data_IF_309372234151
#
_entry.id   IF_309372234151
#
_cell.length_a   1.000
_cell.length_b   1.000
_cell.length_c   1.000
_cell.angle_alpha   90.00
_cell.angle_beta   90.00
_cell.angle_gamma   90.00
#
_symmetry.space_group_name_H-M   'P 1'
#
loop_
_entity.id
_entity.type
_entity.pdbx_description
1 polymer ?
#
# COMPACT_ATOMS: atom_id res chain seq x y z
N UNK A 1 24.40 14.02 24.23
CA UNK A 1 23.36 14.81 24.82
C UNK A 1 24.57 16.24 25.16
N UNK A 2 23.96 17.18 24.61
CA UNK A 2 24.36 18.67 25.08
C UNK A 2 24.19 19.24 26.47
N UNK A 3 25.12 19.81 27.25
CA UNK A 3 24.97 20.36 28.33
C UNK A 3 23.43 21.00 28.52
N UNK A 4 23.22 22.14 27.86
CA UNK A 4 22.54 22.80 27.51
C UNK A 4 20.58 22.36 27.41
N UNK A 5 20.66 20.96 26.95
CA UNK A 5 19.93 19.71 26.64
C UNK A 5 19.43 19.38 28.07
N UNK A 6 20.65 18.95 28.93
CA UNK A 6 20.88 18.34 30.16
C UNK A 6 20.09 18.92 31.13
N UNK A 7 20.85 20.33 31.45
CA UNK A 7 20.30 21.52 32.33
C UNK A 7 18.37 21.19 31.81
N UNK A 8 18.05 21.52 30.88
CA UNK A 8 16.74 21.86 30.33
C UNK A 8 15.96 20.85 31.27
N UNK A 9 16.58 19.30 30.77
CA UNK A 9 15.67 18.38 31.13
C UNK A 9 15.44 18.37 32.67
N UNK A 10 16.96 18.65 33.64
CA UNK A 10 16.40 18.76 34.86
C UNK A 10 15.45 19.72 35.32
N UNK A 11 15.70 21.12 34.87
CA UNK A 11 14.86 22.12 35.14
C UNK A 11 13.37 21.65 34.71
N UNK A 12 13.10 20.61 33.48
CA UNK A 12 11.73 20.47 33.56
C UNK A 12 11.10 19.33 34.30
N UNK A 13 12.16 18.46 35.18
CA UNK A 13 11.97 17.31 35.74
C UNK A 13 11.23 18.19 37.33
N UNK A 14 12.15 19.27 37.66
CA UNK A 14 11.68 19.68 38.94
C UNK A 14 10.44 20.97 38.60
N UNK A 15 10.15 21.13 37.50
CA UNK A 15 8.97 22.01 37.46
C UNK A 15 8.03 20.74 37.10
N UNK A 16 7.86 19.71 36.78
CA UNK A 16 6.83 19.14 36.61
C UNK A 16 6.56 17.80 37.90
N UNK A 17 7.25 17.76 38.95
CA UNK A 17 7.60 17.45 39.96
C UNK A 17 7.42 15.53 39.47
N UNK A 18 8.08 15.00 38.54
CA UNK A 18 8.05 13.88 38.41
C UNK A 18 9.69 13.77 37.23
N UNK A 19 10.09 12.51 37.60
CA UNK A 19 11.13 12.23 36.62
C UNK A 19 10.94 11.81 35.44
N UNK A 20 11.52 12.53 34.49
CA UNK A 20 11.69 11.66 33.26
C UNK A 20 12.65 10.26 33.59
N UNK A 21 11.75 8.99 32.54
CA UNK A 21 12.22 7.64 33.00
C UNK A 21 14.02 7.62 32.26
N UNK A 22 14.87 7.11 33.51
CA UNK A 22 16.25 6.73 33.06
C UNK A 22 16.01 6.07 31.49
N UNK A 23 14.81 5.37 31.12
CA UNK A 23 15.21 4.43 30.21
C UNK A 23 14.90 5.56 28.82
N UNK A 24 14.24 6.61 29.42
CA UNK A 24 14.39 7.90 28.37
C UNK A 24 15.39 8.70 27.88
N UNK A 25 16.14 8.74 29.10
CA UNK A 25 17.56 9.46 28.45
C UNK A 25 18.08 8.46 28.21
N UNK A 26 18.39 6.94 28.05
CA UNK A 26 19.19 6.25 27.45
C UNK A 26 18.73 6.78 25.93
N UNK A 27 17.25 6.64 25.74
CA UNK A 27 16.85 6.29 24.30
C UNK A 27 17.31 7.76 23.71
N UNK A 28 17.00 9.18 24.12
CA UNK A 28 17.56 10.50 23.26
C UNK A 28 19.34 9.96 23.53
N UNK A 29 20.07 9.58 23.78
CA UNK A 29 21.75 9.26 23.35
C UNK A 29 21.34 8.26 22.32
N UNK A 30 20.54 7.24 21.52
CA UNK A 30 20.29 6.69 20.75
C UNK A 30 20.61 7.34 19.08
N UNK A 31 20.60 7.20 18.29
CA UNK A 31 20.81 7.48 17.12
C UNK A 31 19.22 7.74 16.39
N UNK A 32 18.57 6.70 17.08
CA UNK A 32 16.76 6.93 16.46
C UNK A 32 16.52 8.35 17.11
N UNK A 33 16.83 8.43 18.31
CA UNK A 33 16.57 10.16 18.71
C UNK A 33 17.04 11.54 18.25
N UNK A 34 18.44 11.26 17.15
CA UNK A 34 18.90 12.89 17.05
C UNK A 34 17.96 13.57 16.22
N UNK A 35 17.41 13.12 15.26
CA UNK A 35 15.97 14.26 15.20
C UNK A 35 15.37 14.76 15.20
N UNK A 36 14.91 13.90 16.63
CA UNK A 36 14.01 14.47 17.34
C UNK A 36 14.70 15.69 18.67
N UNK A 37 15.70 14.95 18.97
CA UNK A 37 17.23 16.21 19.89
C UNK A 37 17.43 17.65 18.87
N UNK A 38 17.89 17.20 18.21
CA UNK A 38 18.71 18.82 17.12
C UNK A 38 17.71 19.20 17.00
N UNK A 39 15.96 18.85 16.81
CA UNK A 39 14.88 19.88 17.11
C UNK A 39 14.82 20.57 18.54
N UNK A 40 14.67 20.29 19.28
CA UNK A 40 14.84 20.50 21.17
C UNK A 40 15.99 21.44 21.46
N UNK A 41 17.20 20.88 20.90
CA UNK A 41 18.03 21.99 20.98
C UNK A 41 18.64 22.85 19.80
N UNK A 42 17.78 23.04 19.04
CA UNK A 42 17.59 24.41 18.08
C UNK A 42 16.21 25.27 18.60
N UNK A 43 15.49 24.47 18.89
CA UNK A 43 14.89 25.11 19.90
C UNK A 43 15.10 25.81 21.67
N UNK A 44 16.31 25.51 21.81
CA UNK A 44 16.67 25.91 23.39
C UNK A 44 17.84 26.81 23.18
N UNK A 45 18.21 26.92 21.66
CA UNK A 45 19.20 28.23 21.57
C UNK A 45 19.06 29.20 20.88
N UNK A 46 17.39 29.43 20.88
CA UNK A 46 16.96 30.53 20.86
C UNK A 46 15.68 31.40 21.94
N UNK A 47 16.16 32.28 22.79
CA UNK A 47 15.68 32.78 23.93
C UNK A 47 14.36 33.13 23.56
N UNK A 48 13.02 32.55 24.85
CA UNK A 48 11.70 32.98 24.85
C UNK A 48 11.27 31.60 23.99
N UNK A 49 12.30 30.44 23.49
CA UNK A 49 11.29 29.31 23.03
C UNK A 49 11.18 28.22 23.96
N UNK A 50 11.26 28.12 25.12
CA UNK A 50 10.75 27.29 26.08
C UNK A 50 9.29 26.78 26.22
N UNK A 51 8.05 27.43 25.84
CA UNK A 51 7.12 26.76 25.71
C UNK A 51 7.15 25.83 24.54
N UNK A 52 8.19 25.97 23.38
CA UNK A 52 8.41 25.43 22.39
C UNK A 52 8.96 23.91 22.82
N UNK A 53 9.80 23.83 23.37
CA UNK A 53 10.90 23.35 23.94
C UNK A 53 10.34 22.20 24.66
N UNK A 54 9.12 22.61 25.33
CA UNK A 54 8.23 21.65 26.50
C UNK A 54 7.51 20.93 25.12
N UNK A 55 6.77 21.34 24.47
CA UNK A 55 6.08 20.54 23.31
C UNK A 55 6.87 19.86 22.53
N UNK A 56 8.04 19.80 22.10
CA UNK A 56 9.11 18.91 21.17
C UNK A 56 9.14 17.62 22.38
N UNK A 57 9.81 18.06 23.91
CA UNK A 57 9.55 17.15 24.90
C UNK A 57 8.69 16.24 24.69
N UNK A 58 7.83 17.01 24.94
CA UNK A 58 6.58 15.85 24.79
C UNK A 58 6.27 15.18 23.59
N UNK A 59 6.20 15.51 22.58
CA UNK A 59 6.63 14.28 21.39
C UNK A 59 8.03 13.77 20.94
N UNK A 60 8.97 13.91 21.74
CA UNK A 60 10.18 12.85 21.88
C UNK A 60 10.05 11.91 22.80
N UNK A 61 9.00 12.17 23.85
CA UNK A 61 8.67 11.16 25.05
C UNK A 61 7.42 10.26 24.13
N UNK A 62 6.70 10.89 23.17
CA UNK A 62 5.50 10.27 22.47
C UNK A 62 6.01 9.22 21.56
N UNK A 63 7.36 9.72 21.12
CA UNK A 63 8.12 8.65 20.32
C UNK A 63 9.13 7.66 20.89
N UNK A 64 9.24 7.70 22.07
CA UNK A 64 10.02 6.99 22.87
C UNK A 64 8.80 6.42 23.42
N UNK A 65 7.68 6.25 23.69
CA UNK A 65 6.50 5.14 24.09
C UNK A 65 6.22 4.42 22.50
N UNK A 66 6.17 4.81 21.65
CA UNK A 66 6.01 4.14 20.22
C UNK A 66 7.21 3.28 20.16
N UNK A 67 8.54 3.57 20.20
CA UNK A 67 9.99 3.22 20.15
C UNK A 67 9.76 1.44 21.02
N UNK A 68 9.51 2.30 22.35
CA UNK A 68 9.56 1.55 23.83
C UNK A 68 8.56 0.03 23.47
N UNK A 69 7.04 0.32 22.85
CA UNK A 69 6.53 -0.11 22.75
C UNK A 69 6.45 -1.39 21.70
N UNK A 70 6.95 -0.63 20.05
CA UNK A 70 7.65 -1.55 19.38
C UNK A 70 8.94 -3.01 20.03
N UNK A 71 9.88 -1.85 20.85
CA UNK A 71 10.91 -2.52 21.04
C UNK A 71 10.47 -4.29 21.79
N UNK A 72 9.48 -4.22 22.27
CA UNK A 72 8.80 -4.61 23.45
C UNK A 72 8.05 -5.70 22.74
N UNK A 73 7.44 -5.04 21.31
CA UNK A 73 6.99 -6.28 20.26
C UNK A 73 8.09 -6.88 19.94
N UNK A 74 8.96 -6.28 19.20
CA UNK A 74 10.43 -6.65 18.39
C UNK A 74 10.99 -8.21 19.29
N UNK A 75 10.90 -7.70 20.41
CA UNK A 75 11.76 -8.52 21.95
C UNK A 75 10.51 -10.50 22.09
N UNK A 76 9.13 -9.75 22.13
CA UNK A 76 8.25 -10.87 21.67
C UNK A 76 8.15 -11.64 20.41
N UNK A 77 8.22 -11.03 19.34
CA UNK A 77 8.93 -11.79 18.22
C UNK A 77 10.26 -12.56 17.94
N UNK A 78 11.00 -12.36 18.51
CA UNK A 78 12.27 -12.75 18.81
C UNK A 78 12.45 -14.09 19.59
N UNK A 79 11.56 -13.85 20.98
CA UNK A 79 10.93 -14.88 21.76
C UNK A 79 10.39 -16.05 20.29
N UNK A 80 8.97 -15.70 20.33
CA UNK A 80 8.92 -16.48 19.60
C UNK A 80 9.12 -17.23 18.29
N UNK A 81 9.72 -16.23 17.56
CA UNK A 81 10.87 -17.02 16.65
C UNK A 81 11.96 -18.31 17.02
N UNK A 82 12.19 -17.84 18.36
CA UNK A 82 13.33 -18.70 18.70
C UNK A 82 12.38 -20.00 18.90
N UNK A 83 12.06 -19.82 19.91
CA UNK A 83 10.80 -20.96 19.96
C UNK A 83 10.20 -21.65 19.25
N UNK A 84 10.00 -21.05 18.16
CA UNK A 84 9.81 -21.62 16.86
C UNK A 84 10.89 -22.70 16.42
N UNK A 85 11.60 -21.56 15.82
CA UNK A 85 12.82 -22.80 15.59
C UNK A 85 13.82 -24.15 16.26
N UNK A 86 13.64 -23.88 17.81
CA UNK A 86 14.15 -24.72 18.61
C UNK A 86 13.22 -26.17 18.06
N UNK A 87 11.35 -26.04 18.00
CA UNK A 87 10.78 -26.71 18.00
C UNK A 87 10.31 -27.20 16.66
N UNK A 88 10.89 -26.60 15.69
CA UNK A 88 11.36 -26.73 14.43
C UNK A 88 12.64 -28.37 14.22
N UNK A 89 13.73 -27.70 14.74
CA UNK A 89 14.46 -28.29 14.94
C UNK A 89 14.35 -29.62 15.59
N UNK A 90 13.48 -30.13 16.56
CA UNK A 90 13.33 -30.94 17.39
C UNK A 90 12.37 -31.61 16.59
N UNK A 91 11.45 -31.22 15.72
CA UNK A 91 10.23 -32.01 14.51
C UNK A 91 11.25 -32.51 13.77
N UNK A 92 12.69 -32.03 13.36
CA UNK A 92 13.49 -32.31 12.24
C UNK A 92 14.00 -33.50 12.41
N UNK A 93 14.34 -33.77 13.64
CA UNK A 93 14.57 -35.37 14.09
C UNK A 93 14.01 -36.15 15.06
N UNK A 94 12.45 -35.40 14.27
CA UNK A 94 11.54 -36.63 14.93
C UNK A 94 10.83 -37.59 13.69
N UNK A 95 10.14 -38.79 13.53
CA UNK A 95 9.31 -39.65 12.52
C UNK A 95 9.24 -38.67 11.48
N UNK A 96 8.18 -37.50 11.78
CA UNK A 96 7.37 -36.94 10.94
C UNK A 96 8.21 -36.45 10.46
N UNK A 97 9.19 -35.77 10.97
CA UNK A 97 10.36 -34.66 9.82
C UNK A 97 11.84 -35.30 9.35
N UNK A 98 11.49 -36.67 9.50
CA UNK A 98 12.34 -37.68 9.07
C UNK A 98 12.59 -37.15 7.33
N UNK A 99 11.45 -37.37 6.72
CA UNK A 99 11.56 -37.11 4.78
C UNK A 99 11.80 -35.73 4.89
N UNK A 100 11.53 -34.66 5.52
CA UNK A 100 11.87 -33.50 4.82
C UNK A 100 13.94 -33.41 5.63
N UNK A 101 14.21 -33.91 6.60
CA UNK A 101 15.33 -33.89 6.90
C UNK A 101 16.44 -34.42 5.78
N UNK A 102 15.86 -35.68 5.46
CA UNK A 102 16.51 -36.42 3.93
C UNK A 102 16.96 -36.02 3.14
N UNK A 103 15.20 -35.37 2.46
CA UNK A 103 15.27 -34.21 1.33
C UNK A 103 16.33 -33.30 1.31
N UNK A 104 16.72 -32.14 2.52
CA UNK A 104 17.21 -31.32 3.04
C UNK A 104 19.02 -32.10 2.45
N UNK A 105 19.47 -33.48 3.32
CA UNK A 105 20.68 -34.10 3.64
C UNK A 105 21.26 -34.20 1.61
N UNK A 106 20.25 -34.84 1.31
CA UNK A 106 20.18 -35.49 -0.17
C UNK A 106 20.05 -34.44 -1.30
N UNK A 107 20.04 -33.23 -0.95
CA UNK A 107 20.35 -31.66 -1.73
C UNK A 107 21.75 -31.62 -2.50
N UNK A 108 21.72 -31.18 -3.87
CA UNK A 108 22.71 -31.74 -4.87
C UNK A 108 23.63 -29.72 -4.78
N UNK A 109 23.02 -28.77 -4.53
CA UNK A 109 23.12 -27.40 -4.50
C UNK A 109 22.90 -26.48 -3.26
N UNK A 110 23.46 -25.77 -2.68
CA UNK A 110 23.32 -25.11 -1.64
C UNK A 110 21.08 -24.22 -1.76
N UNK A 111 21.23 -23.89 -3.33
CA UNK A 111 19.60 -23.28 -3.42
C UNK A 111 18.76 -24.40 -2.97
N UNK A 112 18.80 -25.63 -3.40
CA UNK A 112 17.61 -26.50 -3.45
C UNK A 112 17.74 -26.94 -1.75
N UNK A 113 19.09 -26.95 -0.93
CA UNK A 113 18.82 -27.13 0.07
C UNK A 113 17.75 -25.97 1.06
N UNK A 114 18.35 -24.56 0.64
CA UNK A 114 17.47 -23.98 1.54
C UNK A 114 15.79 -23.90 1.26
N UNK A 115 15.27 -24.38 -0.46
CA UNK A 115 14.19 -24.89 -0.84
C UNK A 115 13.70 -25.77 0.08
N UNK A 116 14.48 -27.04 -0.21
CA UNK A 116 14.28 -28.41 1.15
C UNK A 116 13.54 -27.51 2.34
N UNK A 117 14.39 -27.05 2.98
CA UNK A 117 14.23 -26.37 4.24
C UNK A 117 13.65 -25.33 4.44
N UNK A 118 13.30 -24.52 3.30
CA UNK A 118 11.76 -23.98 3.36
C UNK A 118 10.25 -24.30 3.26
N UNK A 119 10.28 -25.65 3.00
CA UNK A 119 8.95 -26.49 2.63
C UNK A 119 8.98 -27.76 3.95
N UNK A 120 10.23 -27.78 4.11
CA UNK A 120 9.90 -28.26 6.16
C UNK A 120 9.58 -27.38 6.58
N UNK A 121 9.53 -26.05 6.97
CA UNK A 121 9.46 -24.93 7.69
C UNK A 121 8.05 -25.23 7.57
N UNK A 122 7.22 -24.65 6.06
CA UNK A 122 6.03 -24.59 5.66
C UNK A 122 5.26 -25.96 6.26
N UNK A 123 5.62 -27.15 5.82
CA UNK A 123 5.26 -28.54 6.64
C UNK A 123 4.77 -28.57 8.37
N UNK A 124 5.47 -27.98 8.69
CA UNK A 124 6.16 -27.59 10.42
C UNK A 124 5.15 -26.97 10.58
N UNK A 125 4.88 -25.52 10.09
CA UNK A 125 3.95 -24.54 10.43
C UNK A 125 2.40 -24.83 10.08
N UNK A 126 2.38 -25.58 9.06
CA UNK A 126 0.99 -26.17 9.14
C UNK A 126 0.44 -27.16 10.30
N UNK A 127 1.49 -27.74 10.39
CA UNK A 127 0.80 -28.74 11.43
C UNK A 127 1.20 -28.12 13.01
N UNK A 128 1.49 -27.09 13.11
CA UNK A 128 1.94 -26.63 14.32
C UNK A 128 1.57 -24.67 14.14
N UNK A 129 0.06 -24.60 13.89
CA UNK A 129 -0.18 -23.21 13.61
C UNK A 129 -0.07 -22.57 14.98
N UNK A 130 -0.20 -22.80 16.07
CA UNK A 130 0.37 -22.62 17.60
C UNK A 130 1.43 -22.02 18.25
N UNK A 131 2.34 -22.55 17.26
CA UNK A 131 3.92 -22.06 17.42
C UNK A 131 4.58 -20.82 16.53
N UNK A 132 3.61 -20.36 15.57
CA UNK A 132 4.00 -18.96 14.58
C UNK A 132 3.90 -18.09 15.67
N UNK A 133 5.10 -17.42 15.19
CA UNK A 133 5.16 -15.83 15.68
C UNK A 133 3.42 -15.39 15.34
N UNK A 134 3.32 -14.50 16.51
CA UNK A 134 2.07 -13.89 16.12
C UNK A 134 1.76 -12.79 14.83
N UNK A 135 2.92 -12.50 14.24
CA UNK A 135 2.82 -11.60 13.05
C UNK A 135 2.67 -12.66 11.94
N UNK A 136 2.67 -13.43 12.12
CA UNK A 136 2.29 -15.16 10.94
C UNK A 136 1.15 -15.02 10.94
N UNK A 137 0.57 -15.02 12.27
CA UNK A 137 -0.89 -15.44 12.73
C UNK A 137 -1.72 -13.81 12.42
N UNK A 138 -1.11 -12.78 12.60
CA UNK A 138 -1.78 -11.53 12.35
C UNK A 138 -1.55 -11.12 11.08
N UNK A 139 -1.81 -11.48 10.07
CA UNK A 139 -1.69 -10.69 8.39
C UNK A 139 -1.73 -9.12 8.45
N UNK A 140 -2.45 -8.83 9.93
CA UNK A 140 -2.55 -6.94 10.04
C UNK A 140 -1.42 -6.72 10.40
N UNK A 141 -0.22 -7.20 10.62
CA UNK A 141 0.76 -6.51 11.78
C UNK A 141 2.31 -7.08 10.85
N UNK A 142 2.20 -7.87 9.74
CA UNK A 142 3.58 -7.90 9.16
C UNK A 142 3.52 -7.12 7.92
N UNK A 143 5.17 -5.94 8.41
CA UNK A 143 5.69 -5.09 7.43
C UNK A 143 6.10 -6.20 5.99
N UNK A 144 6.35 -7.37 6.46
CA UNK A 144 6.71 -8.40 5.33
C UNK A 144 5.19 -8.67 4.91
N UNK A 145 4.62 -8.34 3.96
CA UNK A 145 3.08 -8.89 3.18
C UNK A 145 4.32 -10.31 2.71
N UNK A 146 2.97 -11.53 2.74
CA UNK A 146 3.28 -12.50 2.19
C UNK A 146 3.38 -11.84 1.12
N UNK A 147 5.07 -12.32 0.08
CA UNK A 147 5.26 -12.56 -0.98
C UNK A 147 3.87 -13.52 -1.70
N UNK A 148 2.71 -13.15 -2.33
CA UNK A 148 2.17 -13.87 -3.23
C UNK A 148 2.57 -13.47 -4.18
N UNK A 149 2.92 -14.81 -4.76
CA UNK A 149 4.01 -15.14 -6.36
C UNK A 149 3.16 -13.42 -7.32
N UNK A 150 3.80 -12.51 -7.36
CA UNK A 150 3.69 -11.45 -8.31
C UNK A 150 2.80 -12.03 -9.58
N UNK A 151 1.49 -12.11 -9.93
CA UNK A 151 1.62 -11.85 -11.24
C UNK A 151 2.02 -10.95 -12.18
N UNK A 152 3.22 -11.25 -12.96
CA UNK A 152 3.39 -10.23 -13.49
C UNK A 152 3.21 -8.93 -13.74
N UNK A 153 3.87 -7.71 -13.35
CA UNK A 153 2.92 -6.74 -12.97
C UNK A 153 2.96 -5.99 -14.62
N UNK A 154 1.24 -5.69 -15.39
CA UNK A 154 1.34 -5.41 -16.55
C UNK A 154 2.24 -4.08 -16.96
N UNK A 155 2.25 -3.37 -17.88
CA UNK A 155 2.92 -2.20 -18.09
C UNK A 155 1.94 -1.47 -17.19
N UNK A 156 0.32 -1.16 -17.31
CA UNK A 156 -0.16 -0.70 -16.51
C UNK A 156 0.13 -0.42 -14.91
N UNK A 157 0.44 -1.19 -14.60
CA UNK A 157 0.86 -1.09 -12.71
C UNK A 157 2.05 -0.61 -12.69
N UNK A 158 3.20 -0.52 -13.61
CA UNK A 158 4.36 0.29 -13.75
C UNK A 158 4.18 2.01 -14.05
N UNK A 159 3.01 2.47 -14.11
CA UNK A 159 2.43 3.65 -14.32
C UNK A 159 2.05 4.42 -13.68
N UNK A 160 1.77 3.17 -11.85
CA UNK A 160 1.31 4.53 -11.09
C UNK A 160 2.30 5.22 -9.99
N UNK A 161 3.75 4.45 -10.13
CA UNK A 161 4.44 4.83 -9.70
C UNK A 161 5.12 6.04 -10.32
N UNK A 162 5.30 6.11 -12.16
CA UNK A 162 5.91 6.92 -12.74
C UNK A 162 5.22 8.50 -13.12
N UNK A 163 3.90 8.47 -12.60
CA UNK A 163 3.06 9.83 -12.84
C UNK A 163 3.36 10.53 -12.58
N UNK A 164 3.66 11.96 -12.71
CA UNK A 164 3.66 13.35 -12.30
C UNK A 164 2.82 13.94 -11.55
N UNK A 165 3.02 14.68 -10.36
CA UNK A 165 2.13 14.92 -9.35
C UNK A 165 0.95 15.73 -10.33
N UNK A 166 0.85 16.31 -11.41
CA UNK A 166 -0.28 16.95 -11.59
C UNK A 166 -1.31 15.96 -12.70
N UNK A 167 -1.37 14.77 -12.97
CA UNK A 167 -1.99 14.04 -13.24
C UNK A 167 -3.29 13.54 -12.06
N UNK A 168 -4.27 13.70 -12.42
CA UNK A 168 -5.40 12.76 -11.68
C UNK A 168 -5.43 11.54 -11.32
N UNK A 169 -4.36 11.16 -10.01
CA UNK A 169 -3.87 9.43 -9.72
C UNK A 169 -5.48 8.79 -9.07
N UNK A 170 -6.46 9.68 -8.72
CA UNK A 170 -8.12 9.56 -8.52
C UNK A 170 -8.70 8.82 -9.88
N UNK A 171 -8.51 9.10 -10.81
CA UNK A 171 -9.04 9.16 -12.04
C UNK A 171 -8.82 8.21 -12.82
N UNK A 172 -7.13 7.19 -12.36
CA UNK A 172 -6.67 6.29 -12.74
C UNK A 172 -7.13 5.34 -11.80
N UNK A 173 -7.54 4.92 -10.63
CA UNK A 173 -7.57 4.36 -9.56
C UNK A 173 -9.38 3.51 -10.25
N UNK A 174 -9.70 4.66 -10.42
CA UNK A 174 -11.54 4.44 -10.92
C UNK A 174 -11.09 3.92 -12.09
N UNK A 175 -10.52 4.87 -13.07
CA UNK A 175 -10.74 3.90 -14.03
C UNK A 175 -10.13 2.46 -14.79
N UNK A 176 -8.40 2.29 -13.76
CA UNK A 176 -7.90 0.46 -13.55
C UNK A 176 -9.26 0.10 -13.04
N UNK A 177 -9.75 -0.26 -11.66
CA UNK A 177 -11.31 -0.84 -11.56
C UNK A 177 -12.16 -1.37 -12.55
N UNK A 178 -12.56 0.05 -13.22
CA UNK A 178 -13.30 -0.28 -14.17
C UNK A 178 -12.82 -1.10 -15.34
N UNK A 179 -11.94 -0.94 -15.75
CA UNK A 179 -11.33 -2.03 -17.01
C UNK A 179 -11.15 -3.27 -16.13
N UNK A 180 -10.61 -3.30 -15.32
CA UNK A 180 -9.94 -5.31 -14.64
C UNK A 180 -10.96 -5.42 -13.91
N UNK A 181 -12.29 -5.06 -13.92
CA UNK A 181 -13.14 -5.64 -12.85
C UNK A 181 -13.24 -6.65 -12.56
N UNK A 182 -13.60 -7.61 -13.82
CA UNK A 182 -13.57 -9.01 -13.67
C UNK A 182 -12.21 -9.88 -13.24
N UNK A 183 -10.83 -9.20 -13.19
CA UNK A 183 -9.69 -9.48 -12.89
C UNK A 183 -9.87 -10.10 -11.15
N UNK A 184 -10.16 -8.37 -10.92
CA UNK A 184 -10.08 -7.97 -9.56
C UNK A 184 -11.16 -8.93 -8.57
N UNK A 185 -12.59 -8.62 -9.42
CA UNK A 185 -13.65 -9.63 -8.42
C UNK A 185 -13.66 -10.64 -8.63
N UNK A 186 -13.41 -11.54 -9.55
CA UNK A 186 -13.50 -13.15 -10.44
C UNK A 186 -14.90 -12.99 -11.05
N UNK A 187 -14.65 -13.86 -12.07
CA UNK A 187 -15.48 -13.92 -12.93
C UNK A 187 -17.28 -14.23 -12.32
N UNK A 188 -16.88 -15.03 -11.63
CA UNK A 188 -18.78 -15.14 -11.22
C UNK A 188 -19.60 -13.88 -10.45
N UNK A 189 -18.57 -13.11 -9.62
CA UNK A 189 -18.50 -11.94 -9.50
C UNK A 189 -18.76 -10.80 -10.47
N UNK A 190 -18.39 -10.88 -11.59
CA UNK A 190 -17.98 -9.99 -12.22
C UNK A 190 -19.42 -10.25 -13.95
N UNK A 191 -19.73 -11.49 -13.48
CA UNK A 191 -20.94 -11.28 -14.72
C UNK A 191 -22.10 -11.08 -14.05
N UNK A 192 -22.79 -10.50 -12.75
CA UNK A 192 -23.55 -9.95 -12.43
C UNK A 192 -23.45 -8.45 -11.51
N UNK A 193 -22.17 -8.12 -11.77
CA UNK A 193 -22.00 -7.00 -10.36
C UNK A 193 -21.23 -5.77 -11.76
N UNK A 194 -20.77 -4.60 -11.68
CA UNK A 194 -19.78 -3.97 -12.34
C UNK A 194 -20.24 -2.62 -11.37
N UNK A 195 -18.24 -2.04 -11.47
CA UNK A 195 -17.86 -0.92 -11.10
C UNK A 195 -18.76 0.34 -11.75
N UNK A 196 -19.51 1.18 -10.98
CA UNK A 196 -20.14 2.42 -11.52
C UNK A 196 -18.98 3.84 -11.29
N UNK A 197 -18.80 3.93 -10.25
CA UNK A 197 -17.82 5.11 -9.67
C UNK A 197 -17.08 5.10 -8.79
N UNK A 198 -15.68 5.70 -8.32
CA UNK A 198 -15.27 6.03 -7.08
C UNK A 198 -15.19 6.94 -6.91
N UNK A 199 -15.33 7.37 -5.37
CA UNK A 199 -15.56 8.91 -4.96
C UNK A 199 -14.59 8.27 -4.11
N UNK A 200 -14.14 9.71 -3.86
CA UNK A 200 -13.03 9.61 -2.59
C UNK A 200 -12.99 11.08 -1.81
N UNK A 201 -12.55 11.26 -0.68
CA UNK A 201 -13.18 12.30 0.54
C UNK A 201 -11.95 13.45 -0.12
N UNK A 202 -12.82 14.60 0.18
CA UNK A 202 -11.55 16.07 0.10
C UNK A 202 -10.21 15.63 0.60
N UNK A 203 -9.58 16.38 -0.24
CA UNK A 203 -7.76 15.96 0.67
C UNK A 203 -7.62 14.35 0.93
N UNK A 204 -8.14 13.77 0.32
CA UNK A 204 -7.68 12.43 1.02
C UNK A 204 -7.43 11.43 -0.65
N UNK A 205 -6.36 11.25 -0.99
CA UNK A 205 -6.30 10.00 -2.01
C UNK A 205 -6.52 8.86 -1.65
N UNK A 206 -6.63 8.55 -0.75
CA UNK A 206 -7.01 6.82 0.00
C UNK A 206 -8.31 6.42 0.32
N UNK A 207 -8.93 5.85 0.89
CA UNK A 207 -10.01 5.46 1.22
C UNK A 207 -11.60 6.11 0.66
N UNK A 208 -11.32 5.79 -0.89
CA UNK A 208 -12.84 5.98 -1.37
C UNK A 208 -13.89 5.04 -1.46
N UNK A 209 -15.18 5.56 -1.67
CA UNK A 209 -15.92 4.78 -1.68
C UNK A 209 -16.52 4.65 -2.87
N UNK A 210 -16.27 3.21 -3.27
CA UNK A 210 -17.07 2.40 -4.18
C UNK A 210 -18.59 2.20 -5.24
N UNK A 211 -18.53 2.52 -5.76
CA UNK A 211 -20.86 2.32 -6.39
C UNK A 211 -20.49 0.93 -6.98
N UNK A 212 -21.28 -0.07 -7.22
CA UNK A 212 -21.40 -0.90 -7.81
C UNK A 212 -22.75 -0.68 -8.20
N UNK A 213 -22.97 -1.21 -9.67
CA UNK A 213 -24.35 -1.79 -10.04
C UNK A 213 -24.11 -3.68 -10.03
N UNK A 214 -25.55 -4.30 -9.25
CA UNK A 214 -25.90 -5.16 -8.93
C UNK A 214 -26.72 -5.36 -10.19
N UNK A 215 -27.01 -6.62 -11.31
CA UNK A 215 -28.13 -7.45 -10.96
C UNK A 215 -29.15 -7.63 -10.23
N UNK A 216 -30.61 -6.93 -10.79
CA UNK A 216 -31.54 -7.21 -9.84
C UNK A 216 -31.68 -8.68 -9.03
N UNK A 217 -31.85 -8.31 -7.83
CA UNK A 217 -32.13 -9.56 -6.37
C UNK A 217 -30.52 -9.93 -6.13
N UNK A 218 -29.47 -9.48 -7.29
CA UNK A 218 -27.94 -10.05 -6.46
C UNK A 218 -27.33 -9.28 -5.33
N UNK A 219 -28.18 -8.18 -5.51
CA UNK A 219 -27.79 -6.95 -4.30
C UNK A 219 -26.80 -7.55 -2.79
N UNK A 220 -27.81 -8.78 -2.29
CA UNK A 220 -27.69 -9.01 -0.82
C UNK A 220 -26.48 -10.14 -1.36
N UNK A 221 -26.04 -10.45 -1.81
CA UNK A 221 -24.81 -11.11 -2.55
C UNK A 221 -23.70 -10.34 -2.21
N UNK A 222 -23.65 -9.23 -3.27
CA UNK A 222 -22.78 -8.36 -2.86
C UNK A 222 -22.45 -7.44 -1.36
N UNK A 223 -23.83 -7.42 -1.06
CA UNK A 223 -23.83 -7.05 0.70
C UNK A 223 -22.64 -7.84 1.45
N UNK A 224 -23.00 -9.25 1.44
CA UNK A 224 -22.32 -10.65 1.97
C UNK A 224 -21.14 -10.36 1.70
N UNK A 225 -20.37 -10.35 0.45
CA UNK A 225 -19.41 -9.85 -0.53
C UNK A 225 -18.60 -9.01 -0.39
N UNK A 226 -19.08 -8.00 0.41
CA UNK A 226 -18.51 -6.71 0.56
C UNK A 226 -17.08 -6.69 0.78
N UNK A 227 -16.89 -7.13 1.80
CA UNK A 227 -15.86 -7.43 2.92
C UNK A 227 -14.12 -8.15 1.86
N UNK A 228 -14.76 -9.15 1.26
CA UNK A 228 -14.09 -10.11 0.28
C UNK A 228 -13.61 -8.78 -1.09
N UNK A 229 -14.84 -8.01 -1.78
CA UNK A 229 -14.69 -7.35 -2.91
C UNK A 229 -13.47 -5.91 -2.16
N UNK A 230 -13.44 -5.29 -1.44
CA UNK A 230 -12.83 -4.27 -1.02
C UNK A 230 -11.52 -5.09 -0.68
N UNK A 231 -11.14 -6.34 -0.18
CA UNK A 231 -9.64 -6.95 0.34
C UNK A 231 -9.40 -7.31 -1.34
N UNK A 232 -9.66 -7.94 -2.29
CA UNK A 232 -9.31 -7.98 -3.67
C UNK A 232 -9.34 -6.56 -4.29
N UNK A 233 -10.07 -5.61 -4.35
CA UNK A 233 -9.71 -4.40 -4.70
C UNK A 233 -8.00 -3.66 -4.27
N UNK A 234 -8.05 -3.72 -2.96
CA UNK A 234 -6.60 -3.36 -2.25
C UNK A 234 -5.50 -4.13 -2.23
N UNK A 235 -5.70 -5.38 -2.24
CA UNK A 235 -5.07 -6.07 -2.86
C UNK A 235 -4.50 -5.76 -4.14
N UNK A 236 -5.21 -6.44 -5.07
CA UNK A 236 -4.95 -5.27 -6.80
C UNK A 236 -3.51 -4.26 -7.03
N UNK A 237 -3.84 -3.10 -6.30
CA UNK A 237 -3.60 -1.89 -6.02
C UNK A 237 -2.37 -2.11 -5.40
N UNK A 238 -2.35 -2.63 -3.69
CA UNK A 238 -1.22 -2.81 -2.93
C UNK A 238 -1.38 -1.62 -1.90
N UNK A 239 -2.57 -0.98 -1.82
CA UNK A 239 -2.44 -0.09 -0.84
C UNK A 239 -4.49 -0.37 -0.74
N UNK A 240 -4.52 0.67 0.59
CA UNK A 240 -6.33 0.67 1.11
C UNK A 240 -6.58 1.94 0.01
N UNK A 241 -7.10 1.08 -1.11
CA UNK A 241 -7.57 2.59 -1.94
C UNK A 241 -9.26 2.73 -1.94
N UNK A 242 -9.95 2.00 -1.28
CA UNK A 242 -11.21 1.77 -1.15
C UNK A 242 -11.96 1.30 0.31
N UNK A 243 -12.40 1.82 0.70
CA UNK A 243 -12.98 1.68 2.60
C UNK A 243 -14.20 1.20 2.42
N UNK A 244 -14.78 1.72 2.03
CA UNK A 244 -16.61 1.68 1.49
C UNK A 244 -16.91 0.75 0.23
N UNK A 245 -17.93 -0.03 0.22
CA UNK A 245 -18.54 -0.43 -1.71
C UNK A 245 -20.15 -0.36 -0.73
N UNK A 246 -20.93 0.65 -1.66
CA UNK A 246 -22.00 1.13 -1.79
C UNK A 246 -22.50 0.31 -2.71
N UNK A 247 -23.88 0.14 -2.77
CA UNK A 247 -24.94 -0.82 -4.23
C UNK A 247 -25.62 0.14 -4.41
N UNK A 248 -25.53 0.70 -5.75
CA UNK A 248 -25.97 1.46 -6.76
C UNK A 248 -27.57 1.21 -6.80
N UNK A 249 -28.55 2.33 -6.99
CA UNK A 249 -29.53 2.35 -7.44
C UNK A 249 -30.07 1.76 -8.72
N UNK A 250 -29.22 1.83 -9.30
CA UNK A 250 -29.20 1.29 -11.20
C UNK A 250 -28.86 0.29 -11.22
N UNK A 251 -29.83 -0.48 -11.81
CA UNK A 251 -29.34 -2.19 -11.89
C UNK A 251 -28.39 -2.44 -13.22
N UNK A 252 -28.17 -3.06 -13.18
CA UNK A 252 -26.96 -3.81 -14.31
C UNK A 252 -27.61 -4.31 -15.59
N UNK A 253 -27.23 -3.29 -16.56
CA UNK A 253 -28.13 -4.22 -17.95
C UNK A 253 -26.81 -5.30 -18.59
N UNK A 254 -27.57 -6.03 -18.94
CA UNK A 254 -26.70 -7.00 -19.65
C UNK A 254 -25.58 -6.67 -21.14
N UNK A 255 -26.28 -6.09 -21.64
CA UNK A 255 -25.48 -5.07 -22.89
C UNK A 255 -23.89 -4.98 -22.14
N UNK A 256 -23.87 -4.38 -20.72
CA UNK A 256 -22.60 -4.25 -20.34
C UNK A 256 -22.00 -5.25 -20.16
N UNK A 257 -22.08 -6.43 -20.47
CA UNK A 257 -21.27 -7.68 -19.96
C UNK A 257 -19.86 -7.62 -20.57
N UNK A 258 -19.38 -6.99 -22.13
CA UNK A 258 -18.25 -7.07 -22.90
C UNK A 258 -17.53 -6.14 -22.39
N UNK A 259 -16.60 -5.70 -21.48
CA UNK A 259 -15.22 -4.80 -21.67
C UNK A 259 -14.42 -4.39 -22.83
N UNK A 260 -14.82 -5.30 -23.56
CA UNK A 260 -14.11 -5.08 -24.98
C UNK A 260 -14.98 -3.82 -25.70
N UNK A 261 -16.32 -3.54 -25.54
CA UNK A 261 -16.87 -2.34 -26.23
C UNK A 261 -16.78 -1.20 -25.38
N UNK A 262 -16.35 -1.00 -24.06
CA UNK A 262 -16.76 0.08 -23.29
C UNK A 262 -15.34 0.87 -23.91
N UNK A 263 -14.52 0.26 -23.64
CA UNK A 263 -12.70 1.29 -24.29
C UNK A 263 -13.32 1.61 -25.38
N UNK A 264 -13.70 1.11 -26.31
CA UNK A 264 -13.72 2.02 -27.62
C UNK A 264 -14.80 2.77 -27.69
N UNK A 265 -16.09 2.72 -26.55
CA UNK A 265 -17.00 3.37 -26.88
C UNK A 265 -17.06 5.11 -25.07
N UNK A 266 -16.29 4.46 -24.41
CA UNK A 266 -15.91 5.25 -23.49
C UNK A 266 -14.89 6.72 -24.11
N UNK A 267 -13.95 5.98 -24.65
CA UNK A 267 -13.36 6.92 -25.66
C UNK A 267 -13.60 7.57 -26.37
N UNK A 268 -14.62 7.01 -27.45
CA UNK A 268 -15.35 7.33 -28.46
C UNK A 268 -16.27 8.71 -28.46
N UNK A 269 -16.90 8.70 -27.48
CA UNK A 269 -17.79 9.19 -26.89
C UNK A 269 -17.61 10.99 -26.26
N UNK A 270 -16.53 11.25 -25.61
CA UNK A 270 -16.23 12.26 -25.08
C UNK A 270 -15.11 13.45 -25.73
N UNK A 271 -14.81 12.96 -27.17
CA UNK A 271 -13.85 14.03 -28.08
C UNK A 271 -14.40 13.79 -29.52
N UNK A 272 -15.29 14.57 -29.64
CA UNK A 272 -15.38 15.42 -31.26
C UNK A 272 -14.04 16.07 -31.05
N UNK A 273 -13.13 15.65 -32.15
CA UNK A 273 -11.72 15.92 -32.44
C UNK A 273 -12.18 18.27 -32.98
N UNK A 274 -11.35 18.74 -32.48
CA UNK A 274 -12.04 20.44 -32.86
C UNK A 274 -11.32 20.46 -34.67
N UNK A 275 -12.74 20.84 -35.20
CA UNK A 275 -12.33 21.25 -36.47
C UNK A 275 -11.00 21.65 -36.95
N UNK A 276 -10.55 22.81 -36.32
CA UNK A 276 -9.23 23.79 -36.46
C UNK A 276 -8.46 23.83 -35.59
N UNK A 277 -7.14 23.51 -36.08
CA UNK A 277 -5.97 23.50 -35.24
C UNK A 277 -5.63 24.49 -34.25
N UNK A 278 -4.96 25.08 -33.25
CA UNK A 278 -4.43 26.50 -32.62
C UNK A 278 -3.45 26.70 -33.80
N UNK A 279 -3.69 27.96 -34.50
CA UNK A 279 -2.43 28.41 -35.02
C UNK A 279 -0.88 28.37 -34.73
N UNK A 280 -0.70 28.42 -33.85
CA UNK A 280 0.51 27.86 -33.27
C UNK A 280 1.17 26.61 -33.28
N UNK A 281 0.56 25.97 -33.01
CA UNK A 281 0.62 24.10 -33.62
C UNK A 281 0.63 23.73 -35.01
N UNK A 282 -0.14 24.53 -35.54
CA UNK A 282 -0.28 24.44 -37.48
C UNK A 282 1.08 24.97 -37.78
N UNK A 283 1.78 25.82 -37.23
CA UNK A 283 3.10 26.38 -37.67
C UNK A 283 4.84 26.11 -37.13
N UNK A 284 4.02 24.58 -36.00
CA UNK A 284 5.32 23.81 -35.62
C UNK A 284 5.38 22.21 -36.09
N UNK A 285 3.83 22.48 -36.80
CA UNK A 285 4.07 20.88 -37.85
C UNK A 285 4.56 21.37 -39.22
N UNK A 286 4.33 22.12 -39.51
CA UNK A 286 5.14 22.57 -40.98
C UNK A 286 6.27 22.55 -40.94
N UNK A 287 7.46 22.63 -39.70
CA UNK A 287 8.52 22.24 -39.58
C UNK A 287 8.96 20.91 -39.56
N UNK A 288 7.71 19.52 -39.45
CA UNK A 288 7.98 18.19 -39.79
C UNK A 288 8.55 18.13 -40.80
N UNK A 289 9.12 17.03 -41.41
CA UNK A 289 9.58 16.75 -42.96
C UNK A 289 8.69 15.55 -43.38
N UNK A 290 8.30 14.66 -42.37
CA UNK A 290 8.12 13.12 -42.55
C UNK A 290 6.18 13.61 -42.45
N UNK A 291 5.83 13.00 -44.14
CA UNK A 291 4.10 13.57 -44.05
C UNK A 291 3.00 12.77 -42.79
N UNK A 292 3.37 11.43 -42.52
CA UNK A 292 2.66 10.40 -41.98
C UNK A 292 2.79 10.99 -40.92
N UNK A 293 4.01 11.33 -40.19
CA UNK A 293 4.17 11.51 -38.55
C UNK A 293 3.57 13.13 -38.39
N UNK A 294 3.25 14.02 -39.29
CA UNK A 294 2.80 15.69 -39.73
C UNK A 294 1.53 15.14 -39.62
N UNK A 295 0.68 13.78 -40.48
CA UNK A 295 -0.67 13.79 -39.81
C UNK A 295 -1.07 13.43 -38.85
N UNK A 296 -0.45 12.29 -37.98
CA UNK A 296 -0.27 11.82 -36.46
C UNK A 296 -0.70 13.12 -35.41
N UNK A 297 0.60 13.76 -35.13
CA UNK A 297 0.67 15.20 -34.72
C UNK A 297 -0.62 15.91 -35.09
N UNK A 298 -1.02 15.99 -35.72
CA UNK A 298 -2.30 16.94 -36.14
C UNK A 298 -3.43 16.46 -35.57
N UNK A 299 -3.54 14.99 -36.20
CA UNK A 299 -4.53 14.33 -35.23
C UNK A 299 -4.97 14.68 -33.57
N UNK A 300 -3.34 14.58 -33.42
CA UNK A 300 -3.13 14.44 -31.52
C UNK A 300 -3.24 15.79 -31.22
N UNK A 301 -3.24 17.15 -32.25
CA UNK A 301 -3.62 18.37 -31.67
C UNK A 301 -4.82 18.71 -31.68
N UNK A 302 -5.70 18.03 -32.55
CA UNK A 302 -7.36 18.30 -32.59
C UNK A 302 -8.12 17.73 -31.59
N UNK A 303 -7.52 16.78 -30.87
CA UNK A 303 -7.86 15.69 -29.64
C UNK A 303 -7.16 16.26 -28.39
N UNK A 304 -6.21 17.46 -28.57
CA UNK A 304 -5.82 18.06 -27.24
C UNK A 304 -6.41 19.34 -27.01
N UNK A 305 -6.86 19.90 -28.02
CA UNK A 305 -7.60 21.16 -28.50
C UNK A 305 -8.77 21.15 -27.85
N UNK A 306 -9.55 20.30 -28.37
CA UNK A 306 -11.07 19.51 -27.94
C UNK A 306 -11.15 19.24 -26.40
N UNK A 307 -10.09 18.66 -25.67
CA UNK A 307 -9.36 17.89 -24.47
C UNK A 307 -9.76 19.51 -23.60
N UNK A 308 -9.21 20.91 -23.88
CA UNK A 308 -8.62 21.63 -22.84
C UNK A 308 -9.56 22.89 -23.75
N UNK A 309 -10.53 22.80 -24.10
CA UNK A 309 -11.13 24.06 -24.60
C UNK A 309 -12.77 23.48 -23.85
#
# INVERSE_FOLDING_TARGET
>A
MTPILEDFLQREESRRNRSLSKRFRTWLSSEKARPSVEKLERALTKPGNEGIAVQLLKKCEEAYKADDVYRRQDGKRKKSLKQFQESFEKWLTGYSGLPYQEQILNAKSDDLRELAKDDAERAFARANPHLLPDDYRDASKTRIRPVRHARLKGVDDLSFDVIEPGLNQLGLVSASIMRNWESIVGSALAQNTRAERVTFPPKSRTHGSLFIKARQGFNTIVQHNTSEIIFRINSHFGFAAIAEVKISKRYFEESETTGSKISDKLISTRITPASDLSPRVAEMLHKIDDPDLRKAFEELGKVIKARNG
#
